data_IF_646842739006
#
_entry.id   IF_646842739006
#
_cell.length_a   1.000
_cell.length_b   1.000
_cell.length_c   1.000
_cell.angle_alpha   90.00
_cell.angle_beta   90.00
_cell.angle_gamma   90.00
#
_symmetry.space_group_name_H-M   'P 1'
#
loop_
_entity.id
_entity.type
_entity.pdbx_description
1 polymer ?
#
# COMPACT_ATOMS: atom_id res chain seq x y z
N UNK A 1 -30.32 -6.72 -28.30
CA UNK A 1 -29.52 -6.65 -26.92
C UNK A 1 -29.29 -5.24 -26.43
N UNK A 2 -29.98 -5.12 -25.31
CA UNK A 2 -29.39 -3.95 -24.80
C UNK A 2 -28.06 -3.84 -24.32
N UNK A 3 -27.34 -2.18 -24.36
CA UNK A 3 -26.03 -2.41 -24.78
C UNK A 3 -26.07 -1.68 -23.39
N UNK A 4 -24.84 -1.87 -22.32
CA UNK A 4 -24.63 -1.33 -21.10
C UNK A 4 -23.97 0.57 -21.63
N UNK A 5 -24.43 1.45 -20.97
CA UNK A 5 -23.93 2.91 -21.04
C UNK A 5 -22.59 2.81 -20.99
N UNK A 6 -22.37 2.55 -19.88
CA UNK A 6 -20.81 2.45 -19.55
C UNK A 6 -19.99 1.25 -19.74
N UNK A 7 -18.78 0.87 -20.24
CA UNK A 7 -18.14 -0.38 -20.03
C UNK A 7 -17.47 -1.15 -19.00
N UNK A 8 -17.98 -2.00 -18.81
CA UNK A 8 -17.58 -2.86 -17.38
C UNK A 8 -16.38 -2.56 -16.66
N UNK A 9 -15.38 -2.38 -17.68
CA UNK A 9 -13.62 -2.07 -17.14
C UNK A 9 -13.95 -0.55 -16.25
N UNK A 10 -14.96 0.13 -16.33
CA UNK A 10 -15.02 1.97 -15.93
C UNK A 10 -16.00 1.57 -14.55
N UNK A 11 -16.72 0.61 -14.17
CA UNK A 11 -17.48 0.65 -13.28
C UNK A 11 -16.83 0.75 -11.65
N UNK A 12 -15.70 0.08 -11.53
CA UNK A 12 -15.08 0.55 -10.24
C UNK A 12 -14.69 1.66 -10.17
N UNK A 13 -13.94 2.22 -11.18
CA UNK A 13 -13.68 4.68 -11.13
C UNK A 13 -15.16 4.86 -10.84
N UNK A 14 -16.35 4.59 -11.48
CA UNK A 14 -17.31 5.21 -11.16
C UNK A 14 -18.06 4.66 -9.74
N UNK A 15 -17.96 3.58 -9.31
CA UNK A 15 -17.81 3.23 -7.55
C UNK A 15 -17.52 4.86 -7.10
N UNK A 16 -15.96 4.79 -7.09
CA UNK A 16 -15.38 5.84 -6.33
C UNK A 16 -15.76 6.86 -6.70
N UNK A 17 -16.55 7.47 -7.46
CA UNK A 17 -17.03 8.67 -7.49
C UNK A 17 -18.41 8.95 -6.89
N UNK A 18 -18.67 8.06 -6.66
CA UNK A 18 -20.48 8.01 -5.15
C UNK A 18 -20.35 7.50 -4.44
N UNK A 19 -21.57 7.93 -3.42
CA UNK A 19 -21.42 7.72 -2.18
C UNK A 19 -20.53 7.94 -1.07
N UNK A 20 -20.44 6.95 -0.11
CA UNK A 20 -19.11 7.25 0.99
C UNK A 20 -18.05 7.48 0.21
N UNK A 21 -17.67 6.41 -0.98
CA UNK A 21 -16.42 6.28 -1.52
C UNK A 21 -15.65 7.97 -1.91
N UNK A 22 -16.43 8.49 -2.65
CA UNK A 22 -16.60 9.80 -2.91
C UNK A 22 -16.14 10.79 -1.73
N UNK A 23 -16.26 10.64 -0.80
CA UNK A 23 -16.35 11.05 0.52
C UNK A 23 -14.70 10.66 1.21
N UNK A 24 -14.25 10.26 1.03
CA UNK A 24 -13.17 9.84 1.40
C UNK A 24 -12.16 10.62 0.93
N UNK A 25 -10.68 10.66 1.70
CA UNK A 25 -9.85 12.23 1.71
C UNK A 25 -9.27 11.93 0.36
N UNK A 26 -8.52 13.28 -0.50
CA UNK A 26 -8.21 13.11 -2.19
C UNK A 26 -7.15 12.49 -1.74
N UNK A 27 -6.08 12.66 -1.04
CA UNK A 27 -4.75 12.71 -0.88
C UNK A 27 -4.96 10.78 -0.98
N UNK A 28 -5.65 9.72 0.18
CA UNK A 28 -6.20 8.81 -0.16
C UNK A 28 -6.25 8.17 -1.39
N UNK A 29 -7.43 9.03 -1.84
CA UNK A 29 -7.77 8.71 -3.60
C UNK A 29 -6.71 8.65 -4.65
N UNK A 30 -5.62 9.51 -4.79
CA UNK A 30 -4.48 9.81 -5.33
C UNK A 30 -3.57 9.01 -5.09
N UNK A 31 -3.24 8.10 -3.86
CA UNK A 31 -2.31 7.28 -3.74
C UNK A 31 -3.14 5.46 -4.36
N UNK A 32 -3.91 5.78 -4.25
CA UNK A 32 -5.03 4.27 -4.79
C UNK A 32 -4.45 4.76 -6.50
N UNK A 33 -4.92 5.89 -6.92
CA UNK A 33 -4.61 5.45 -8.28
C UNK A 33 -3.03 5.38 -8.80
N UNK A 34 -2.31 6.05 -8.13
CA UNK A 34 -1.25 6.17 -8.35
C UNK A 34 -0.61 4.52 -8.03
N UNK A 35 -0.98 3.89 -7.08
CA UNK A 35 -1.02 2.56 -6.68
C UNK A 35 -1.23 1.73 -7.93
N UNK A 36 -2.05 2.02 -8.79
CA UNK A 36 -2.70 1.55 -10.05
C UNK A 36 -2.23 1.83 -11.28
N UNK A 37 -2.01 2.85 -11.34
CA UNK A 37 -0.69 3.22 -12.66
C UNK A 37 0.75 2.77 -12.43
N UNK A 38 1.32 2.10 -11.16
CA UNK A 38 2.88 2.23 -11.03
C UNK A 38 2.68 0.58 -11.37
N UNK A 39 3.83 0.41 -12.34
CA UNK A 39 4.33 -0.53 -12.85
C UNK A 39 4.38 -1.68 -11.85
N UNK A 40 4.39 -2.90 -12.06
CA UNK A 40 4.84 -3.97 -10.87
C UNK A 40 6.31 -3.85 -11.17
N UNK A 41 7.19 -4.32 -9.88
CA UNK A 41 8.53 -4.14 -10.10
C UNK A 41 8.84 -5.68 -10.27
N UNK A 42 10.18 -5.29 -11.33
CA UNK A 42 11.06 -6.55 -11.75
C UNK A 42 11.58 -6.95 -10.79
N UNK A 43 10.70 -8.09 -10.45
CA UNK A 43 11.07 -9.78 -9.25
C UNK A 43 11.74 -10.93 -10.55
N UNK A 44 10.82 -11.59 -10.64
CA UNK A 44 10.65 -12.32 -11.83
C UNK A 44 11.02 -12.47 -12.77
N UNK A 45 11.43 -11.31 -13.39
CA UNK A 45 11.46 -11.05 -15.15
C UNK A 45 12.75 -10.09 -14.86
N UNK A 46 13.57 -10.28 -16.14
CA UNK A 46 14.58 -8.68 -16.15
C UNK A 46 14.36 -7.65 -17.23
N UNK A 47 14.47 -6.40 -16.64
CA UNK A 47 14.34 -5.28 -17.41
C UNK A 47 15.18 -5.46 -18.96
N UNK A 48 14.74 -5.10 -20.04
CA UNK A 48 15.48 -4.96 -20.97
C UNK A 48 16.14 -3.01 -20.96
N UNK A 49 18.07 -3.82 -21.01
CA UNK A 49 18.41 -2.40 -20.55
C UNK A 49 18.57 -1.18 -21.18
N UNK A 50 17.76 -1.18 -22.95
CA UNK A 50 17.29 -0.66 -23.65
C UNK A 50 16.15 -0.26 -24.47
N UNK A 51 15.15 0.64 -24.85
CA UNK A 51 13.88 0.06 -25.23
C UNK A 51 13.72 -0.14 -26.68
N UNK A 52 14.98 0.26 -27.12
CA UNK A 52 15.25 -0.84 -28.76
C UNK A 52 16.22 -1.88 -28.53
N UNK A 53 16.07 -3.38 -29.10
CA UNK A 53 16.88 -3.92 -29.56
C UNK A 53 17.39 -4.07 -31.18
N UNK A 54 18.60 -4.33 -30.88
CA UNK A 54 19.45 -4.79 -32.42
C UNK A 54 18.97 -6.27 -32.25
N UNK A 55 18.39 -6.57 -33.52
CA UNK A 55 18.29 -8.02 -33.34
C UNK A 55 18.93 -8.17 -34.84
N UNK A 56 19.87 -9.50 -34.90
CA UNK A 56 19.85 -9.76 -36.13
C UNK A 56 19.22 -10.04 -37.06
N UNK A 57 18.81 -9.22 -38.33
CA UNK A 57 18.54 -9.40 -39.10
C UNK A 57 17.78 -7.73 -40.11
N UNK A 58 17.30 -7.84 -41.06
CA UNK A 58 17.15 -6.69 -41.75
C UNK A 58 16.22 -5.25 -41.01
N UNK A 59 15.61 -5.43 -40.66
CA UNK A 59 14.97 -4.37 -39.56
C UNK A 59 16.06 -4.13 -38.46
N UNK A 60 16.61 -2.82 -38.58
CA UNK A 60 17.17 -2.12 -37.44
C UNK A 60 16.49 -1.40 -36.11
N UNK A 61 16.42 -2.12 -35.62
CA UNK A 61 15.65 -1.48 -34.24
C UNK A 61 14.60 -1.67 -34.04
N UNK A 62 13.95 -3.08 -33.40
CA UNK A 62 13.01 -3.31 -32.92
C UNK A 62 12.77 -2.72 -31.48
N UNK A 63 11.71 -2.54 -31.23
CA UNK A 63 11.19 -1.88 -29.67
C UNK A 63 11.26 -2.83 -28.94
N UNK A 64 11.11 -2.58 -28.03
CA UNK A 64 11.38 -3.86 -27.07
C UNK A 64 10.15 -3.30 -25.68
N UNK A 65 8.93 -3.79 -25.80
CA UNK A 65 8.03 -3.69 -25.00
C UNK A 65 8.59 -4.69 -23.02
N UNK A 66 8.15 -4.10 -22.29
CA UNK A 66 8.06 -4.54 -21.04
C UNK A 66 6.91 -5.38 -20.89
N UNK A 67 6.43 -6.70 -20.32
CA UNK A 67 5.54 -7.60 -20.08
C UNK A 67 5.98 -7.97 -18.86
N UNK A 68 5.14 -7.65 -17.41
CA UNK A 68 5.49 -7.78 -16.54
C UNK A 68 4.96 -9.58 -16.64
N UNK A 69 5.49 -10.63 -15.66
CA UNK A 69 5.27 -11.78 -15.57
C UNK A 69 3.75 -11.87 -14.22
N UNK A 70 2.90 -12.08 -14.62
CA UNK A 70 1.63 -12.54 -13.39
C UNK A 70 2.10 -13.44 -12.37
N UNK A 71 2.34 -12.41 -10.88
CA UNK A 71 2.45 -13.22 -9.61
C UNK A 71 1.23 -13.66 -9.08
N UNK A 72 0.83 -14.42 -8.29
CA UNK A 72 -0.54 -15.21 -7.67
C UNK A 72 0.37 -15.14 -6.45
N UNK A 73 -0.01 -13.67 -5.46
CA UNK A 73 0.14 -14.03 -4.11
C UNK A 73 -0.98 -14.39 -3.08
N UNK A 74 -0.11 -15.42 -2.68
CA UNK A 74 -0.90 -16.40 -1.70
C UNK A 74 -1.15 -15.82 -0.51
N UNK A 75 -2.45 -16.08 0.17
CA UNK A 75 -3.06 -14.87 1.60
C UNK A 75 -1.69 -15.13 2.99
N UNK A 76 -1.20 -15.74 3.05
CA UNK A 76 0.57 -16.17 3.73
C UNK A 76 1.35 -15.13 3.29
N UNK A 77 1.41 -14.85 1.91
CA UNK A 77 2.20 -13.36 1.81
C UNK A 77 1.53 -12.16 2.23
N UNK A 78 0.61 -12.01 3.16
CA UNK A 78 -0.13 -11.03 3.17
C UNK A 78 0.31 -10.74 4.87
N UNK A 79 0.70 -12.24 5.49
CA UNK A 79 1.04 -12.36 6.77
C UNK A 79 2.26 -11.95 7.45
N UNK A 80 3.33 -12.10 5.96
CA UNK A 80 4.62 -11.85 5.79
C UNK A 80 5.23 -10.72 5.09
N UNK A 81 7.00 -10.78 4.79
CA UNK A 81 7.39 -9.72 4.12
C UNK A 81 7.83 -10.55 2.89
N UNK A 82 7.08 -10.90 1.70
CA UNK A 82 8.01 -11.48 0.86
C UNK A 82 8.91 -10.49 -0.11
N UNK A 83 8.73 -9.20 0.15
CA UNK A 83 9.49 -8.38 -1.30
C UNK A 83 9.49 -8.23 -2.42
N UNK A 84 8.01 -8.53 -2.67
CA UNK A 84 7.89 -8.45 -4.43
C UNK A 84 7.71 -9.98 -4.66
N UNK A 85 8.22 -10.93 -4.28
CA UNK A 85 8.15 -12.10 -4.53
C UNK A 85 6.84 -12.88 -4.47
N UNK A 86 6.45 -14.07 -4.90
CA UNK A 86 5.20 -14.59 -4.89
C UNK A 86 5.17 -16.00 -5.72
N UNK A 87 3.65 -16.27 -5.93
CA UNK A 87 3.85 -17.69 -6.66
C UNK A 87 3.69 -17.81 -7.97
N UNK A 88 4.93 -18.26 -8.96
CA UNK A 88 4.73 -17.81 -10.66
C UNK A 88 3.87 -19.07 -11.22
N UNK A 89 2.80 -19.21 -11.82
CA UNK A 89 1.96 -20.39 -12.14
C UNK A 89 2.38 -20.17 -14.01
N UNK A 90 3.39 -21.06 -14.46
CA UNK A 90 3.43 -21.28 -15.97
C UNK A 90 3.60 -22.57 -16.38
N UNK A 91 4.40 -22.72 -17.50
CA UNK A 91 4.76 -23.71 -18.53
C UNK A 91 5.94 -23.97 -18.55
N UNK A 92 6.72 -25.13 -18.55
CA UNK A 92 7.91 -25.84 -18.80
C UNK A 92 8.06 -27.03 -20.24
N UNK A 93 8.51 -26.44 -20.84
CA UNK A 93 9.11 -27.97 -21.75
C UNK A 93 9.85 -29.07 -20.88
N UNK A 94 9.66 -30.07 -21.45
CA UNK A 94 10.75 -31.15 -20.89
C UNK A 94 11.86 -30.98 -21.65
N UNK A 95 12.93 -31.41 -20.78
CA UNK A 95 14.75 -31.17 -21.33
C UNK A 95 14.72 -29.56 -21.94
N UNK A 96 14.01 -28.85 -21.84
CA UNK A 96 14.12 -27.31 -22.04
C UNK A 96 13.75 -27.27 -23.59
N UNK A 97 13.33 -28.37 -24.25
CA UNK A 97 13.23 -28.36 -25.74
C UNK A 97 11.65 -28.44 -25.86
N UNK A 98 11.61 -27.38 -26.98
CA UNK A 98 9.98 -27.07 -27.91
C UNK A 98 8.90 -28.08 -28.15
N UNK A 99 10.15 -28.96 -28.99
CA UNK A 99 9.49 -30.12 -29.06
C UNK A 99 8.85 -30.72 -28.66
N UNK A 100 9.42 -30.78 -27.34
CA UNK A 100 9.13 -31.77 -26.03
C UNK A 100 8.06 -31.08 -25.60
N UNK A 101 7.10 -32.35 -24.80
CA UNK A 101 5.89 -32.20 -23.73
C UNK A 101 5.93 -30.69 -23.07
N UNK A 102 4.78 -30.18 -23.35
CA UNK A 102 4.53 -28.97 -22.40
C UNK A 102 4.03 -29.26 -20.93
N UNK A 103 4.79 -29.00 -19.91
CA UNK A 103 4.25 -29.71 -18.87
C UNK A 103 3.96 -28.18 -17.37
N UNK A 104 2.80 -28.28 -17.33
CA UNK A 104 2.42 -27.19 -16.02
C UNK A 104 3.79 -26.97 -14.79
N UNK A 105 4.00 -25.49 -14.13
CA UNK A 105 5.04 -25.90 -13.40
C UNK A 105 4.50 -24.74 -12.48
N UNK A 106 4.73 -25.30 -10.94
CA UNK A 106 4.55 -23.64 -10.09
C UNK A 106 5.69 -23.54 -9.63
N UNK A 107 6.52 -22.50 -9.66
CA UNK A 107 7.75 -21.74 -8.92
C UNK A 107 6.96 -21.12 -8.03
N UNK A 108 7.89 -22.07 -6.59
CA UNK A 108 7.29 -21.22 -5.03
C UNK A 108 8.57 -20.50 -4.57
N UNK A 109 8.52 -19.36 -3.70
CA UNK A 109 9.24 -18.62 -3.05
C UNK A 109 9.60 -19.55 -2.31
N UNK A 110 10.82 -19.45 -1.25
CA UNK A 110 12.34 -19.73 -0.35
C UNK A 110 11.42 -18.58 0.90
N UNK A 111 11.03 -19.26 1.39
CA UNK A 111 10.30 -18.55 3.21
C UNK A 111 11.24 -18.61 4.39
N UNK A 112 11.50 -18.29 4.61
CA UNK A 112 12.35 -18.09 6.68
C UNK A 112 11.80 -17.49 7.74
N UNK A 113 11.26 -18.04 8.85
CA UNK A 113 10.83 -17.00 9.94
C UNK A 113 11.88 -16.38 10.36
N UNK A 114 12.29 -15.27 10.64
CA UNK A 114 13.36 -14.66 11.22
C UNK A 114 12.62 -13.41 12.24
N UNK A 115 13.48 -13.21 12.99
CA UNK A 115 13.18 -12.33 14.69
C UNK A 115 13.54 -10.68 13.90
N UNK A 116 13.02 -9.61 13.85
CA UNK A 116 13.69 -8.41 13.57
C UNK A 116 13.39 -7.76 14.82
N UNK A 117 14.46 -5.91 14.78
CA UNK A 117 13.84 -5.35 15.80
C UNK A 117 13.63 -4.27 15.17
N UNK A 118 12.65 -3.42 15.74
CA UNK A 118 12.23 -2.42 15.32
C UNK A 118 12.29 -0.92 16.33
N UNK A 119 13.29 -0.09 16.19
CA UNK A 119 13.75 0.99 16.58
C UNK A 119 12.16 2.00 17.32
N UNK A 120 11.94 2.28 16.22
CA UNK A 120 10.13 2.90 16.07
C UNK A 120 9.55 2.47 17.25
N UNK A 121 9.43 1.12 17.15
CA UNK A 121 8.47 0.48 17.82
C UNK A 121 9.08 -0.29 18.97
N UNK A 122 10.14 -0.06 19.36
CA UNK A 122 11.24 -0.68 20.71
C UNK A 122 10.64 -2.32 20.82
N UNK A 123 10.35 -3.00 19.77
CA UNK A 123 9.60 -4.55 19.58
C UNK A 123 10.56 -5.37 18.83
N UNK A 124 10.48 -6.79 19.02
CA UNK A 124 10.91 -7.75 18.42
C UNK A 124 9.48 -7.97 17.60
N UNK A 125 10.05 -8.38 16.45
CA UNK A 125 8.75 -8.91 15.47
C UNK A 125 9.27 -10.45 14.86
N UNK A 126 8.63 -11.63 14.63
CA UNK A 126 9.03 -12.43 14.20
C UNK A 126 8.07 -12.55 12.69
N UNK A 127 9.03 -12.72 12.01
CA UNK A 127 7.96 -12.06 10.53
C UNK A 127 8.70 -13.23 9.30
N UNK A 128 8.12 -13.69 8.60
CA UNK A 128 8.11 -14.74 7.35
C UNK A 128 8.62 -13.44 6.67
N UNK A 129 10.01 -14.05 5.86
CA UNK A 129 10.39 -13.52 5.11
C UNK A 129 11.17 -14.67 3.95
N UNK A 130 11.50 -13.75 2.90
CA UNK A 130 12.30 -14.25 1.54
C UNK A 130 13.37 -13.80 1.66
N UNK A 131 14.54 -14.41 1.03
CA UNK A 131 16.51 -13.99 1.23
C UNK A 131 16.19 -12.37 0.31
N UNK A 132 15.30 -12.14 -0.89
CA UNK A 132 15.21 -10.93 -1.45
C UNK A 132 15.15 -9.42 -0.23
N UNK A 133 13.81 -10.36 0.49
CA UNK A 133 13.56 -9.03 1.31
C UNK A 133 14.46 -8.67 2.61
N UNK A 134 15.66 -10.28 2.99
CA UNK A 134 16.75 -9.67 3.41
C UNK A 134 17.82 -8.68 2.54
N UNK A 135 18.05 -9.00 1.76
CA UNK A 135 18.94 -8.36 0.83
C UNK A 135 18.55 -6.89 0.86
N UNK A 136 17.25 -6.74 0.86
CA UNK A 136 16.48 -5.16 0.62
C UNK A 136 16.74 -4.39 2.01
N UNK A 137 16.55 -5.40 2.97
CA UNK A 137 16.52 -5.02 4.35
C UNK A 137 18.12 -4.27 4.59
N UNK A 138 19.12 -4.89 3.84
CA UNK A 138 20.41 -4.37 4.27
C UNK A 138 21.12 -3.46 3.22
N UNK A 139 20.49 -3.39 1.81
CA UNK A 139 20.52 -2.21 1.06
C UNK A 139 20.13 -1.20 1.76
N UNK A 140 18.90 -1.05 2.66
CA UNK A 140 18.20 -0.35 3.14
C UNK A 140 18.98 0.16 4.34
N UNK A 141 19.70 -0.48 5.06
CA UNK A 141 20.71 -0.18 6.24
C UNK A 141 19.52 -0.34 7.65
N UNK A 142 18.53 -1.31 7.48
CA UNK A 142 17.65 -1.18 8.77
C UNK A 142 16.17 -1.56 8.43
N UNK A 143 15.44 -2.52 9.43
CA UNK A 143 13.84 -2.90 8.76
C UNK A 143 13.58 -1.64 9.04
N UNK A 144 13.31 -0.98 9.74
CA UNK A 144 12.34 0.46 9.48
C UNK A 144 12.71 1.29 8.68
N UNK A 145 13.67 1.44 8.13
CA UNK A 145 14.06 1.93 6.53
C UNK A 145 13.69 1.39 5.64
N UNK A 146 13.58 0.31 5.66
CA UNK A 146 13.37 -0.64 4.46
C UNK A 146 11.55 -0.58 4.71
N UNK A 147 10.85 -0.39 5.20
CA UNK A 147 9.22 -0.19 5.41
C UNK A 147 9.23 0.92 5.13
N UNK A 148 9.95 2.12 5.64
CA UNK A 148 9.29 3.13 5.28
C UNK A 148 9.73 3.64 3.69
N UNK A 149 11.30 3.62 2.84
CA UNK A 149 11.59 3.63 1.21
C UNK A 149 10.68 2.78 0.57
N UNK A 150 10.44 1.40 1.14
CA UNK A 150 9.54 0.91 -0.07
C UNK A 150 7.99 0.99 -0.33
N UNK A 151 7.71 1.65 -1.26
CA UNK A 151 6.92 1.98 -1.92
C UNK A 151 5.40 0.52 -1.69
N UNK A 152 4.09 0.74 -1.77
CA UNK A 152 3.10 -0.57 -1.61
C UNK A 152 3.03 -1.54 -2.51
N UNK A 153 3.45 -1.00 -3.75
CA UNK A 153 3.80 -1.84 -5.46
C UNK A 153 4.51 -2.92 -5.16
N UNK A 154 5.92 -2.49 -4.37
CA UNK A 154 7.18 -3.44 -4.13
C UNK A 154 7.16 -4.29 -3.12
N UNK A 155 6.25 -3.63 -1.62
CA UNK A 155 6.11 -4.44 -0.52
C UNK A 155 5.32 -5.56 -0.83
N UNK A 156 3.90 -5.13 -1.26
CA UNK A 156 3.15 -6.55 -2.33
C UNK A 156 2.62 -7.55 -0.74
N UNK A 157 2.38 -6.64 0.38
CA UNK A 157 2.31 -7.44 1.68
C UNK A 157 1.24 -6.44 2.84
N UNK A 158 -0.15 -6.96 3.06
CA UNK A 158 -0.87 -6.11 4.33
C UNK A 158 -0.20 -6.04 5.77
N UNK A 159 0.42 -6.44 6.27
CA UNK A 159 1.28 -6.47 7.39
C UNK A 159 2.52 -5.32 6.91
N UNK A 160 3.30 -5.33 6.18
CA UNK A 160 3.72 -4.54 5.51
C UNK A 160 3.38 -3.23 5.96
N UNK A 161 2.29 -2.94 4.55
CA UNK A 161 1.81 -2.05 4.89
C UNK A 161 0.94 -1.34 6.39
N UNK A 162 0.39 -2.26 7.39
CA UNK A 162 -0.12 -2.02 8.56
C UNK A 162 1.39 -1.48 9.90
N UNK A 163 2.45 -2.04 9.28
CA UNK A 163 3.50 -1.63 10.31
C UNK A 163 4.05 0.00 9.42
N UNK A 164 4.11 0.05 8.65
CA UNK A 164 4.37 1.38 7.73
C UNK A 164 3.41 2.44 8.32
N UNK A 165 2.24 2.30 8.36
CA UNK A 165 1.21 3.31 9.05
C UNK A 165 1.65 3.59 10.32
N UNK A 166 1.72 2.73 11.29
CA UNK A 166 1.80 2.79 12.76
C UNK A 166 3.20 3.52 12.66
N UNK A 167 4.41 2.85 12.26
CA UNK A 167 5.75 3.79 12.04
C UNK A 167 5.25 5.47 11.86
N UNK A 168 4.57 5.71 11.24
CA UNK A 168 4.27 6.98 10.92
C UNK A 168 3.78 7.89 11.33
N UNK A 169 2.60 7.01 12.40
CA UNK A 169 1.71 7.57 13.13
C UNK A 169 2.68 7.84 14.37
N UNK A 170 3.66 6.77 15.08
CA UNK A 170 4.51 7.35 15.76
C UNK A 170 5.87 8.62 15.58
N UNK A 171 5.83 8.22 14.10
CA UNK A 171 6.79 9.44 14.10
C UNK A 171 6.51 10.87 14.16
N UNK A 172 4.65 11.17 13.36
CA UNK A 172 3.93 12.08 13.15
C UNK A 172 3.68 12.62 15.12
N UNK A 173 3.24 12.02 15.79
CA UNK A 173 2.79 12.11 17.60
C UNK A 173 4.28 12.13 17.94
N UNK A 174 5.30 12.10 17.80
CA UNK A 174 6.57 12.02 18.65
C UNK A 174 6.10 11.23 19.92
N UNK A 175 5.56 10.36 19.88
CA UNK A 175 4.55 9.50 21.05
C UNK A 175 5.33 9.78 22.32
N UNK A 176 5.40 9.90 23.22
CA UNK A 176 6.25 10.23 24.64
C UNK A 176 6.32 8.44 25.30
N UNK A 177 5.59 7.69 24.79
CA UNK A 177 5.64 6.52 25.47
C UNK A 177 7.12 5.43 24.62
N UNK A 178 7.69 6.24 24.19
CA UNK A 178 8.96 5.43 22.97
C UNK A 178 10.19 5.82 23.97
N UNK A 179 10.66 4.41 24.57
CA UNK A 179 11.46 5.25 25.52
C UNK A 179 11.32 5.75 27.09
N UNK A 180 10.48 5.45 27.64
CA UNK A 180 10.19 6.25 28.73
C UNK A 180 11.04 6.87 29.81
N UNK A 181 12.74 5.78 29.02
CA UNK A 181 13.27 6.28 30.95
C UNK A 181 14.18 7.22 30.04
N UNK A 182 14.73 7.16 29.08
CA UNK A 182 15.90 7.63 27.93
C UNK A 182 15.39 8.97 27.09
N UNK A 183 15.06 10.39 27.38
CA UNK A 183 14.61 10.78 26.34
C UNK A 183 15.80 11.26 25.00
N UNK A 184 17.13 11.30 25.65
CA UNK A 184 18.13 11.27 24.23
C UNK A 184 17.97 10.30 23.23
N UNK A 185 17.57 8.87 23.66
CA UNK A 185 17.48 8.13 22.86
C UNK A 185 16.47 8.29 21.35
N UNK A 186 15.38 8.92 22.23
CA UNK A 186 13.98 8.58 21.75
C UNK A 186 14.14 10.29 20.55
N UNK A 187 15.60 10.67 21.02
CA UNK A 187 15.47 12.36 19.93
C UNK A 187 16.11 11.87 19.18
N UNK A 188 17.16 10.93 19.49
CA UNK A 188 18.21 10.28 18.23
C UNK A 188 17.23 9.95 17.11
N UNK A 189 16.52 9.00 17.68
CA UNK A 189 15.45 7.49 16.80
C UNK A 189 14.91 8.49 15.77
N UNK A 190 14.01 9.66 16.72
CA UNK A 190 13.53 10.58 15.78
C UNK A 190 14.54 11.72 14.38
N UNK A 191 15.48 11.60 14.76
CA UNK A 191 16.43 12.31 14.02
C UNK A 191 16.51 11.64 12.96
N UNK A 192 17.01 10.40 13.49
CA UNK A 192 17.42 9.32 12.20
C UNK A 192 16.27 9.13 11.04
N UNK A 193 14.94 9.38 11.57
CA UNK A 193 13.98 8.73 10.45
C UNK A 193 12.96 10.83 10.05
N UNK A 194 13.44 11.67 10.83
CA UNK A 194 13.27 12.63 10.23
C UNK A 194 12.81 13.04 8.77
N UNK A 195 13.81 12.29 7.79
CA UNK A 195 12.48 12.84 6.40
C UNK A 195 11.75 12.01 5.95
N UNK A 196 11.35 10.92 6.79
CA UNK A 196 9.48 10.37 6.49
C UNK A 196 8.55 10.68 7.47
N UNK A 197 8.73 11.91 8.37
CA UNK A 197 7.72 12.88 9.06
C UNK A 197 6.47 12.69 7.84
N UNK A 198 5.32 12.36 7.98
CA UNK A 198 4.24 13.06 7.34
C UNK A 198 3.31 13.49 8.24
N UNK A 199 2.54 14.24 8.08
CA UNK A 199 1.20 14.92 8.93
C UNK A 199 0.45 13.54 9.57
N UNK A 200 0.17 13.65 10.59
CA UNK A 200 -1.15 12.78 11.43
C UNK A 200 -2.18 12.23 10.81
N UNK A 201 -3.00 13.13 10.29
CA UNK A 201 -4.10 13.10 9.48
C UNK A 201 -4.19 12.52 8.06
N UNK A 202 -2.60 12.34 7.57
CA UNK A 202 -2.48 11.38 5.81
C UNK A 202 -2.05 10.07 6.23
N UNK A 203 -1.40 10.09 7.63
CA UNK A 203 -0.68 8.87 8.33
C UNK A 203 -1.98 7.54 8.49
N UNK A 204 -3.04 7.99 9.18
CA UNK A 204 -3.58 6.80 9.85
C UNK A 204 -4.09 6.41 8.26
N UNK A 205 -4.27 7.48 6.74
CA UNK A 205 -4.74 6.82 5.43
C UNK A 205 -3.74 5.44 4.68
N UNK A 206 -3.10 5.49 5.63
CA UNK A 206 -1.79 4.85 4.80
C UNK A 206 -2.12 3.22 4.92
N UNK A 207 -2.11 2.31 3.72
CA UNK A 207 -1.77 0.91 3.95
C UNK A 207 -3.44 0.48 4.18
N UNK A 208 -4.57 1.55 4.32
CA UNK A 208 -5.94 1.05 4.71
C UNK A 208 -6.57 0.29 3.05
N UNK A 209 -7.22 -0.91 3.10
CA UNK A 209 -7.55 -1.76 2.10
C UNK A 209 -9.20 -0.50 1.65
N UNK A 210 -9.63 -0.97 0.68
CA UNK A 210 -10.46 -0.32 0.48
C UNK A 210 -11.48 -0.44 1.13
N UNK A 211 -11.93 -1.74 1.48
CA UNK A 211 -13.18 -1.79 2.86
C UNK A 211 -12.68 -0.95 4.05
N UNK A 212 -11.99 -1.10 4.50
CA UNK A 212 -11.29 -0.75 5.49
C UNK A 212 -11.21 0.73 5.68
N UNK A 213 -11.10 1.81 4.92
CA UNK A 213 -10.85 3.06 3.98
C UNK A 213 -12.59 3.34 4.05
N UNK A 214 -13.54 2.51 3.89
CA UNK A 214 -14.83 3.07 3.71
C UNK A 214 -15.56 2.81 5.26
N UNK A 215 -14.88 1.48 6.02
CA UNK A 215 -15.33 1.42 7.51
C UNK A 215 -15.24 2.18 8.33
N UNK A 216 -14.04 3.02 8.08
CA UNK A 216 -13.16 4.29 9.21
C UNK A 216 -13.70 5.49 8.80
N UNK A 217 -14.34 5.89 7.21
CA UNK A 217 -14.67 7.14 7.00
C UNK A 217 -16.69 6.74 7.43
N UNK A 218 -17.01 5.26 7.59
CA UNK A 218 -18.51 4.90 8.07
C UNK A 218 -18.60 5.62 9.61
N UNK A 219 -17.23 4.96 10.36
CA UNK A 219 -17.23 5.61 11.87
C UNK A 219 -17.24 6.96 11.77
N UNK A 220 -16.27 7.48 11.16
CA UNK A 220 -16.24 8.70 11.65
C UNK A 220 -17.28 9.81 10.76
N UNK A 221 -18.11 9.31 10.10
CA UNK A 221 -19.46 9.62 9.82
C UNK A 221 -20.90 9.65 10.66
N UNK A 222 -20.23 8.37 11.81
CA UNK A 222 -21.37 8.13 12.26
C UNK A 222 -21.50 9.08 13.68
N UNK A 223 -22.74 9.98 13.11
CA UNK A 223 -23.45 10.56 14.35
C UNK A 223 -25.00 10.60 14.19
N UNK A 224 -25.46 10.46 15.89
CA UNK A 224 -26.52 10.31 16.17
C UNK A 224 -27.43 11.34 15.32
N UNK A 225 -28.59 11.30 15.09
CA UNK A 225 -29.31 12.03 14.36
C UNK A 225 -29.96 12.98 15.82
N UNK A 226 -29.04 14.47 15.38
CA UNK A 226 -30.06 15.95 16.16
C UNK A 226 -31.32 15.78 16.12
N UNK A 227 -31.93 15.62 17.15
CA UNK A 227 -33.18 15.63 17.94
C UNK A 227 -33.94 16.90 17.07
N UNK A 228 -34.51 16.91 16.16
CA UNK A 228 -35.26 18.10 15.44
C UNK A 228 -36.18 19.11 16.21
N UNK A 229 -36.31 18.90 17.86
CA UNK A 229 -36.53 19.20 18.75
C UNK A 229 -35.10 20.79 18.94
N UNK A 230 -34.19 20.21 19.12
CA UNK A 230 -32.91 20.76 19.39
C UNK A 230 -32.86 22.30 18.41
N UNK A 231 -33.19 21.94 16.84
CA UNK A 231 -32.84 22.49 16.04
C UNK A 231 -33.98 23.49 15.97
N UNK A 232 -35.33 23.06 16.34
CA UNK A 232 -35.67 24.11 16.33
C UNK A 232 -36.03 25.21 17.52
N UNK A 233 -35.76 24.97 18.97
CA UNK A 233 -35.05 25.81 19.84
C UNK A 233 -33.88 26.58 19.28
N UNK A 234 -33.16 26.35 19.20
CA UNK A 234 -32.10 26.93 18.19
C UNK A 234 -32.82 28.09 17.01
N UNK A 235 -33.72 27.71 16.25
CA UNK A 235 -33.82 28.35 15.46
C UNK A 235 -35.48 29.35 16.02
N UNK A 236 -35.91 28.62 17.00
CA UNK A 236 -36.43 30.45 18.10
C UNK A 236 -35.85 31.25 18.22
N UNK A 237 -34.67 30.75 19.32
CA UNK A 237 -33.89 31.55 19.80
C UNK A 237 -33.25 32.73 18.93
N UNK A 238 -32.73 32.37 17.71
CA UNK A 238 -32.49 33.18 16.17
C UNK A 238 -33.60 34.31 16.14
N UNK A 239 -34.27 33.43 16.43
CA UNK A 239 -35.73 34.88 15.67
C UNK A 239 -35.94 35.65 16.82
N UNK A 240 -35.94 35.38 17.97
CA UNK A 240 -36.19 36.22 19.37
C UNK A 240 -35.31 37.14 19.16
N UNK A 241 -33.95 36.72 19.26
CA UNK A 241 -32.60 37.80 19.05
C UNK A 241 -32.70 38.71 18.22
N UNK A 242 -33.16 38.12 16.56
CA UNK A 242 -33.66 39.05 15.80
C UNK A 242 -34.78 40.55 16.05
N UNK A 243 -35.99 39.54 16.78
CA UNK A 243 -37.17 41.07 17.42
C UNK A 243 -36.21 41.72 18.11
N UNK A 244 -35.26 41.38 19.15
CA UNK A 244 -34.77 42.08 20.62
C UNK A 244 -34.28 43.34 19.85
N UNK A 245 -33.08 43.23 18.39
CA UNK A 245 -32.45 44.28 17.60
C UNK A 245 -33.04 45.24 16.91
N UNK A 246 -34.51 45.24 16.51
CA UNK A 246 -35.03 45.87 16.06
C UNK A 246 -36.36 47.38 17.10
#
# INVERSE_FOLDING_TARGET
MPLHKVAPRLWDSLRLQRGILARLPPHYLRALREDAAAPPPAVHWRPPASEYARRPGPLEGVRQQVVPVPVYFPPESQEGLWGGEGCVAGYRYAHDDKLSRRLKKMWKPQVFNREFYSEILDKKLRIAVTMRTLEQMDKAFGFDFYILKTPKSELCSKLGMDLKRTLLLRLARKDPSLHPDDPAKREAVYNTYKEFVIPEEEAEWIGLSLEEAVEKQRVLEKKEPVPLFRVYAEELILHLQKQQMF
#
